data_IF_256675371914
#
_entry.id   IF_256675371914
#
_cell.length_a   1.000
_cell.length_b   1.000
_cell.length_c   1.000
_cell.angle_alpha   90.00
_cell.angle_beta   90.00
_cell.angle_gamma   90.00
#
_symmetry.space_group_name_H-M   'P 1'
#
loop_
_entity.id
_entity.type
_entity.pdbx_description
1 polymer ?
#
# COMPACT_ATOMS: atom_id res chain seq x y z
N UNK A 1 19.29 -29.47 -54.85
CA UNK A 1 19.60 -28.68 -54.21
C UNK A 1 18.30 -28.13 -53.28
N UNK A 2 17.41 -28.27 -52.08
CA UNK A 2 16.51 -27.71 -51.71
C UNK A 2 16.75 -27.15 -50.63
N UNK A 3 16.39 -25.75 -49.91
CA UNK A 3 16.49 -24.98 -49.05
C UNK A 3 15.80 -25.48 -47.31
N UNK A 4 16.82 -25.12 -46.76
CA UNK A 4 16.70 -25.39 -45.34
C UNK A 4 15.31 -25.44 -44.95
N UNK A 5 15.29 -26.59 -43.89
CA UNK A 5 13.85 -26.43 -43.15
C UNK A 5 14.33 -25.78 -41.90
N UNK A 6 13.35 -24.42 -41.73
CA UNK A 6 13.48 -23.02 -40.95
C UNK A 6 12.64 -23.76 -39.62
N UNK A 7 12.75 -24.65 -39.00
CA UNK A 7 12.62 -24.64 -37.45
C UNK A 7 11.32 -24.48 -36.88
N UNK A 8 10.95 -25.37 -36.57
CA UNK A 8 9.76 -25.53 -35.31
C UNK A 8 8.71 -23.94 -34.89
N UNK A 9 7.91 -24.16 -36.09
CA UNK A 9 6.57 -23.09 -35.26
C UNK A 9 5.86 -24.04 -34.77
N UNK A 10 5.25 -23.38 -33.36
CA UNK A 10 4.11 -23.52 -32.79
C UNK A 10 3.93 -24.88 -32.05
N UNK A 11 4.60 -24.61 -30.61
CA UNK A 11 4.38 -25.73 -29.57
C UNK A 11 4.43 -24.86 -28.40
N UNK A 12 3.69 -24.58 -27.85
CA UNK A 12 3.88 -23.64 -26.50
C UNK A 12 2.57 -23.15 -26.16
N UNK A 13 1.84 -22.35 -27.00
CA UNK A 13 0.65 -21.59 -26.74
C UNK A 13 -0.99 -21.92 -26.83
N UNK A 14 -1.17 -23.51 -25.86
CA UNK A 14 -2.31 -24.02 -25.75
C UNK A 14 -2.55 -24.78 -24.31
N UNK A 15 -1.91 -24.23 -23.20
CA UNK A 15 -2.61 -24.28 -22.08
C UNK A 15 -2.67 -23.02 -21.36
N UNK A 16 -2.99 -22.08 -21.40
CA UNK A 16 -3.82 -20.88 -21.04
C UNK A 16 -5.53 -20.70 -21.25
N UNK A 17 -6.45 -21.83 -21.66
CA UNK A 17 -7.13 -21.69 -21.80
C UNK A 17 -7.95 -22.56 -20.90
N UNK A 18 -8.01 -22.19 -19.78
CA UNK A 18 -9.19 -23.12 -18.57
C UNK A 18 -9.29 -22.01 -17.07
N UNK A 19 -9.19 -20.78 -16.97
CA UNK A 19 -9.77 -20.51 -16.14
C UNK A 19 -10.54 -19.42 -16.30
N UNK A 20 -11.78 -19.48 -17.00
CA UNK A 20 -12.97 -18.48 -16.96
C UNK A 20 -13.16 -18.55 -15.57
N UNK A 21 -12.22 -18.15 -14.39
CA UNK A 21 -13.93 -17.95 -13.26
C UNK A 21 -14.65 -17.19 -13.90
N UNK A 22 -15.85 -17.67 -13.55
CA UNK A 22 -16.73 -16.16 -13.06
C UNK A 22 -17.02 -15.84 -12.03
N UNK A 23 -16.08 -14.27 -12.18
CA UNK A 23 -16.20 -12.99 -11.12
C UNK A 23 -17.33 -12.42 -11.74
N UNK A 24 -18.03 -12.86 -12.42
CA UNK A 24 -19.43 -12.17 -12.30
C UNK A 24 -19.76 -12.02 -10.62
N UNK A 25 -20.17 -10.92 -9.88
CA UNK A 25 -20.87 -10.44 -8.35
C UNK A 25 -20.22 -11.25 -7.07
N UNK A 26 -19.19 -10.43 -7.10
CA UNK A 26 -18.96 -9.18 -5.77
C UNK A 26 -18.63 -8.60 -6.02
N UNK A 27 -19.04 -7.45 -7.18
CA UNK A 27 -18.82 -6.10 -7.56
C UNK A 27 -19.68 -5.45 -6.29
N UNK A 28 -19.39 -5.85 -5.47
CA UNK A 28 -19.96 -4.92 -4.47
C UNK A 28 -19.56 -3.58 -4.38
N UNK A 29 -20.26 -2.39 -5.12
CA UNK A 29 -20.11 -1.17 -5.35
C UNK A 29 -19.62 -0.33 -4.38
N UNK A 30 -18.36 -0.73 -4.01
CA UNK A 30 -17.70 0.13 -2.78
C UNK A 30 -18.03 1.56 -2.77
N UNK A 31 -19.00 2.27 -1.93
CA UNK A 31 -19.45 3.25 -2.10
C UNK A 31 -18.27 4.43 -2.31
N UNK A 32 -18.56 5.51 -3.03
CA UNK A 32 -17.19 5.31 -3.99
C UNK A 32 -16.43 6.45 -2.42
N UNK A 33 -17.75 6.66 -1.61
CA UNK A 33 -17.10 7.41 -0.29
C UNK A 33 -15.92 6.56 0.69
N UNK A 34 -16.46 5.78 0.46
CA UNK A 34 -15.53 4.03 0.97
C UNK A 34 -14.02 3.99 0.62
N UNK A 35 -14.12 4.15 -1.03
CA UNK A 35 -13.35 3.94 -1.77
C UNK A 35 -11.96 5.09 -1.76
N UNK A 36 -12.62 6.39 -1.54
CA UNK A 36 -11.86 7.39 -0.99
C UNK A 36 -11.30 7.13 -0.12
N UNK A 37 -11.83 7.44 0.84
CA UNK A 37 -11.36 7.09 2.69
C UNK A 37 -10.11 6.16 2.57
N UNK A 38 -10.77 5.26 1.87
CA UNK A 38 -9.25 4.32 2.01
C UNK A 38 -8.27 4.51 1.25
N UNK A 39 -8.35 5.09 -0.26
CA UNK A 39 -7.44 5.82 -1.07
C UNK A 39 -6.95 6.78 0.10
N UNK A 40 -7.34 8.28 0.61
CA UNK A 40 -6.95 8.77 1.81
C UNK A 40 -5.77 7.97 2.54
N UNK A 41 -6.49 7.04 3.22
CA UNK A 41 -5.70 6.19 4.61
C UNK A 41 -4.49 5.78 3.98
N UNK A 42 -4.57 5.61 2.55
CA UNK A 42 -3.33 4.98 2.05
C UNK A 42 -2.45 5.70 1.65
N UNK A 43 -2.97 6.88 1.84
CA UNK A 43 -1.28 8.19 1.52
C UNK A 43 -1.27 8.17 2.92
N UNK A 44 -1.60 8.43 3.68
CA UNK A 44 -1.23 8.70 4.92
C UNK A 44 -0.62 7.91 5.45
N UNK A 45 -0.72 6.21 5.24
CA UNK A 45 0.33 5.30 5.67
C UNK A 45 1.23 5.26 4.74
N UNK A 46 1.39 5.89 3.67
CA UNK A 46 2.94 5.60 3.32
C UNK A 46 3.77 6.47 3.13
N UNK A 47 3.26 8.17 3.57
CA UNK A 47 3.71 9.20 4.35
C UNK A 47 4.25 8.53 5.23
N UNK A 48 3.52 8.15 6.52
CA UNK A 48 3.92 7.62 7.70
C UNK A 48 5.07 6.91 7.54
N UNK A 49 5.09 5.87 6.76
CA UNK A 49 5.71 4.75 6.98
C UNK A 49 7.40 5.33 6.21
N UNK A 50 7.36 5.98 4.92
CA UNK A 50 8.31 6.68 4.63
C UNK A 50 9.11 7.74 5.88
N UNK A 51 8.05 8.16 6.32
CA UNK A 51 9.21 9.36 7.63
C UNK A 51 9.18 8.94 8.49
N UNK A 52 9.03 7.35 9.13
CA UNK A 52 9.39 6.71 10.46
C UNK A 52 10.41 5.92 9.90
N UNK A 53 10.59 5.55 8.49
CA UNK A 53 11.50 4.49 7.97
C UNK A 53 13.00 5.40 8.11
N UNK A 54 12.60 6.76 7.58
CA UNK A 54 13.93 7.61 7.40
C UNK A 54 14.58 7.88 8.80
N UNK A 55 13.55 7.83 9.90
CA UNK A 55 14.34 8.23 11.16
C UNK A 55 14.97 7.36 11.93
N UNK A 56 15.17 6.28 11.19
CA UNK A 56 15.88 4.80 11.54
C UNK A 56 16.80 5.09 10.89
N UNK A 57 18.11 5.27 11.35
CA UNK A 57 19.29 5.62 11.06
C UNK A 57 19.75 4.05 11.20
N UNK A 58 20.65 3.58 10.40
CA UNK A 58 21.42 2.33 9.99
C UNK A 58 22.28 2.47 11.37
N UNK A 59 22.32 1.27 12.13
CA UNK A 59 22.41 1.43 13.35
C UNK A 59 24.06 1.24 13.45
N UNK A 60 24.56 2.97 14.38
CA UNK A 60 26.18 2.95 14.24
C UNK A 60 26.92 2.01 15.03
N UNK A 61 26.29 0.48 14.96
CA UNK A 61 27.18 -0.44 15.32
C UNK A 61 27.43 -1.11 14.09
N UNK A 62 28.77 -0.78 14.45
CA UNK A 62 29.30 -2.05 13.31
C UNK A 62 29.10 -3.07 12.98
N UNK A 63 27.95 -3.94 13.54
CA UNK A 63 27.62 -5.21 13.85
C UNK A 63 26.39 -5.51 12.80
N UNK A 64 26.51 -6.09 11.62
CA UNK A 64 25.45 -6.47 10.34
C UNK A 64 24.60 -6.74 11.32
N UNK A 65 23.41 -5.96 11.05
CA UNK A 65 21.57 -6.05 11.31
C UNK A 65 21.81 -7.14 10.59
N UNK A 66 20.94 -8.51 11.01
CA UNK A 66 20.21 -9.54 10.71
C UNK A 66 19.07 -9.28 9.64
N UNK A 67 18.65 -10.20 8.47
CA UNK A 67 18.54 -9.68 7.54
C UNK A 67 16.51 -9.96 8.51
N UNK A 68 16.46 -10.59 9.09
CA UNK A 68 14.91 -10.99 10.18
C UNK A 68 14.91 -10.24 10.93
N UNK A 69 15.87 -8.90 11.48
CA UNK A 69 15.44 -7.97 12.64
C UNK A 69 15.00 -6.84 12.17
N UNK A 70 15.60 -6.80 10.52
CA UNK A 70 15.21 -5.32 9.70
C UNK A 70 13.65 -5.60 9.30
N UNK A 71 13.45 -6.83 8.95
CA UNK A 71 12.27 -7.07 8.24
C UNK A 71 11.11 -7.17 9.33
N UNK A 72 11.24 -7.44 10.51
CA UNK A 72 10.77 -7.54 12.10
C UNK A 72 10.41 -6.17 12.70
N UNK A 73 11.33 -5.33 12.25
CA UNK A 73 11.63 -3.39 12.82
C UNK A 73 10.79 -2.79 11.52
N UNK A 74 10.88 -2.87 10.47
CA UNK A 74 9.74 -2.48 9.38
C UNK A 74 8.70 -2.85 9.43
N UNK A 75 8.15 -3.91 9.83
CA UNK A 75 6.72 -4.14 10.14
C UNK A 75 6.11 -3.74 11.26
N UNK A 76 6.86 -3.64 12.06
CA UNK A 76 6.55 -2.70 13.61
C UNK A 76 6.10 -1.35 13.46
N UNK A 77 6.93 -0.80 12.32
CA UNK A 77 6.89 0.44 11.41
C UNK A 77 5.26 0.61 11.01
N UNK A 78 5.12 -0.35 9.80
CA UNK A 78 4.08 -0.20 9.14
C UNK A 78 2.72 -0.61 9.82
N UNK A 79 2.82 -1.50 10.85
CA UNK A 79 1.63 -1.71 11.61
C UNK A 79 1.18 -0.12 12.66
N UNK A 80 2.12 0.04 13.01
CA UNK A 80 2.26 1.31 13.85
C UNK A 80 1.70 2.12 13.05
N UNK A 81 1.80 2.39 11.93
CA UNK A 81 1.29 3.81 10.83
C UNK A 81 -0.04 3.24 10.16
N UNK A 82 -0.29 1.56 9.86
CA UNK A 82 -2.08 1.55 10.22
C UNK A 82 -2.34 1.71 10.72
N UNK A 83 -1.97 1.57 12.17
CA UNK A 83 -2.96 2.32 13.73
C UNK A 83 -3.43 4.05 13.48
N UNK A 84 -2.44 4.40 13.24
CA UNK A 84 -1.94 5.77 12.84
C UNK A 84 -3.13 6.61 12.44
N UNK A 85 -2.91 6.55 10.92
CA UNK A 85 -3.87 6.23 9.52
C UNK A 85 -5.14 6.15 9.79
N UNK A 86 -5.41 5.09 10.19
CA UNK A 86 -7.53 5.03 10.69
C UNK A 86 -7.25 5.67 11.75
N UNK A 87 -6.87 6.21 12.78
CA UNK A 87 -7.13 6.59 13.86
C UNK A 87 -7.24 8.24 13.24
N UNK A 88 -6.54 8.58 12.19
CA UNK A 88 -6.40 10.15 11.79
C UNK A 88 -7.46 10.38 10.58
N UNK A 89 -7.69 9.13 9.68
CA UNK A 89 -9.03 9.69 8.99
C UNK A 89 -10.44 9.12 9.87
N UNK A 90 -10.17 8.45 10.78
CA UNK A 90 -11.64 7.96 11.77
C UNK A 90 -12.46 9.20 11.97
N UNK A 91 -12.02 10.25 12.52
CA UNK A 91 -13.32 11.58 12.90
C UNK A 91 -13.50 12.02 11.30
N UNK A 92 -12.64 12.10 10.27
CA UNK A 92 -13.20 12.90 8.86
C UNK A 92 -14.37 12.70 8.38
N UNK A 93 -15.31 13.57 7.95
CA UNK A 93 -16.46 13.80 6.96
C UNK A 93 -16.23 13.43 6.06
N UNK A 94 -17.01 11.95 5.32
CA UNK A 94 -17.24 11.95 3.74
C UNK A 94 -17.00 13.31 3.15
N UNK A 95 -17.93 14.61 3.55
CA UNK A 95 -17.84 15.70 2.47
C UNK A 95 -16.08 15.87 2.72
N UNK A 96 -15.73 16.44 3.37
CA UNK A 96 -14.17 16.11 3.40
C UNK A 96 -13.30 15.38 2.78
N UNK A 97 -13.46 14.46 2.88
CA UNK A 97 -12.83 13.17 1.69
C UNK A 97 -13.00 13.62 0.27
N UNK A 98 -14.29 14.06 0.45
CA UNK A 98 -15.09 13.86 -1.44
C UNK A 98 -14.00 15.13 -1.90
N UNK A 99 -13.86 16.16 -1.25
CA UNK A 99 -12.53 17.33 -1.84
C UNK A 99 -11.40 16.66 -1.78
N UNK A 100 -10.91 15.89 -1.33
CA UNK A 100 -9.72 15.31 -1.50
C UNK A 100 -9.47 14.31 -2.95
N UNK A 101 -10.64 13.94 -3.43
CA UNK A 101 -10.54 13.04 -4.16
C UNK A 101 -10.72 14.44 -5.67
N UNK A 102 -11.47 15.52 -5.44
CA UNK A 102 -11.27 16.39 -6.80
C UNK A 102 -10.08 17.11 -6.54
N UNK A 103 -9.32 17.60 -5.42
CA UNK A 103 -8.35 18.17 -5.37
C UNK A 103 -7.16 17.86 -5.17
N UNK A 104 -6.90 16.15 -5.17
CA UNK A 104 -5.56 15.22 -4.62
C UNK A 104 -4.58 15.64 -4.22
N UNK A 105 -4.95 16.69 -2.95
CA UNK A 105 -4.67 17.15 -2.07
C UNK A 105 -4.98 16.47 -0.48
N UNK A 106 -4.34 16.23 0.16
CA UNK A 106 -4.70 15.28 1.28
C UNK A 106 -3.96 16.66 2.04
N UNK A 107 -5.26 17.38 3.63
CA UNK A 107 -4.63 18.61 4.11
C UNK A 107 -3.41 18.05 5.30
N UNK A 108 -2.27 18.90 5.62
CA UNK A 108 -1.52 18.87 6.24
C UNK A 108 -1.62 18.45 7.51
N UNK A 109 -3.35 18.86 8.24
CA UNK A 109 -3.33 18.45 9.24
C UNK A 109 -3.50 16.92 9.73
N UNK A 110 -4.13 16.46 8.75
CA UNK A 110 -4.11 15.28 8.64
C UNK A 110 -2.89 14.03 8.91
N UNK A 111 -1.28 14.67 7.88
CA UNK A 111 -0.67 14.10 8.36
C UNK A 111 0.43 14.44 9.38
N UNK A 112 -0.08 15.37 10.40
CA UNK A 112 0.52 15.93 11.68
C UNK A 112 -1.10 15.07 12.85
N UNK A 113 -1.99 15.04 11.77
CA UNK A 113 -2.75 13.88 12.99
C UNK A 113 -2.51 12.42 13.31
N UNK A 114 -2.03 12.16 11.98
CA UNK A 114 -1.01 10.56 11.71
C UNK A 114 0.56 10.47 12.62
N UNK A 115 0.97 11.14 11.86
CA UNK A 115 2.35 11.34 13.35
C UNK A 115 1.75 11.68 14.74
N UNK A 116 1.23 12.59 14.97
CA UNK A 116 0.77 12.57 16.59
C UNK A 116 0.17 11.03 17.17
N UNK A 117 -0.69 10.02 16.32
CA UNK A 117 -1.01 9.22 16.52
C UNK A 117 -0.17 7.38 16.15
N UNK A 118 1.08 8.03 15.96
CA UNK A 118 1.87 7.46 15.53
C UNK A 118 2.45 6.53 16.82
N UNK A 119 2.56 7.55 17.69
CA UNK A 119 2.95 7.76 18.93
C UNK A 119 2.56 6.49 20.40
N UNK A 120 1.36 7.02 20.05
CA UNK A 120 0.16 6.50 20.76
C UNK A 120 0.21 5.06 20.20
N UNK A 121 0.32 4.32 18.98
CA UNK A 121 0.04 3.04 18.15
C UNK A 121 1.32 2.63 18.33
N UNK A 122 2.06 3.10 18.53
CA UNK A 122 3.99 2.05 18.56
C UNK A 122 3.75 1.29 19.57
N UNK A 123 2.60 1.69 20.32
CA UNK A 123 3.19 0.69 21.98
C UNK A 123 2.74 -0.73 22.07
#
# INVERSE_FOLDING_TARGET
>A
MVRAVASLRAATLAVLSLVVFDVAAVAQSIPPSKASRELVRRMLLDACVYQENAKEEPSSDDKPIKPDVISARQQKIVDACQCASARAVKPVKDEDIAKVDETRQVPDAWYAATSDSYGACRR
#
